data_IF_287378633273
#
_entry.id   IF_287378633273
#
_cell.length_a   1.000
_cell.length_b   1.000
_cell.length_c   1.000
_cell.angle_alpha   90.00
_cell.angle_beta   90.00
_cell.angle_gamma   90.00
#
_symmetry.space_group_name_H-M   'P 1'
#
loop_
_entity.id
_entity.type
_entity.pdbx_description
1 polymer ?
#
# COMPACT_ATOMS: atom_id res chain seq x y z
N UNK A 1 2.42 38.61 37.35
CA UNK A 1 3.61 37.52 38.23
C UNK A 1 3.17 36.11 37.71
N UNK A 2 3.56 35.69 37.21
CA UNK A 2 3.13 34.27 36.61
C UNK A 2 3.98 33.29 37.76
N UNK A 3 3.03 32.00 38.50
CA UNK A 3 3.88 31.22 39.69
C UNK A 3 4.77 30.46 39.14
N UNK A 4 5.65 29.77 40.24
CA UNK A 4 6.69 29.09 39.57
C UNK A 4 5.89 27.40 39.84
N UNK A 5 4.69 27.30 39.04
CA UNK A 5 4.14 26.26 39.83
C UNK A 5 3.96 25.36 37.97
N UNK A 6 3.65 26.51 36.75
CA UNK A 6 3.09 26.74 36.08
C UNK A 6 4.12 25.60 35.06
N UNK A 7 5.45 26.15 34.97
CA UNK A 7 6.32 25.69 33.62
C UNK A 7 6.75 24.29 33.73
N UNK A 8 6.08 23.59 34.73
CA UNK A 8 6.38 22.16 34.96
C UNK A 8 5.56 20.87 34.44
N UNK A 9 5.10 21.88 34.39
CA UNK A 9 3.34 20.68 33.91
C UNK A 9 3.16 20.27 32.33
N UNK A 10 3.21 20.77 31.21
CA UNK A 10 3.75 19.91 29.80
C UNK A 10 4.91 19.36 30.14
N UNK A 11 6.36 19.51 29.92
CA UNK A 11 7.32 18.77 30.44
C UNK A 11 6.60 17.17 31.05
N UNK A 12 6.40 17.12 32.19
CA UNK A 12 5.84 16.03 32.90
C UNK A 12 4.89 15.30 32.28
N UNK A 13 3.48 16.01 31.61
CA UNK A 13 2.81 15.65 30.71
C UNK A 13 3.54 14.73 29.35
N UNK A 14 4.44 15.62 29.01
CA UNK A 14 5.19 14.85 27.77
C UNK A 14 5.72 13.33 27.85
N UNK A 15 6.59 13.55 29.23
CA UNK A 15 7.62 12.54 29.61
C UNK A 15 6.36 11.42 30.14
N UNK A 16 5.41 11.36 30.91
CA UNK A 16 4.09 10.98 31.39
C UNK A 16 3.52 9.89 30.16
N UNK A 17 3.46 10.59 28.81
CA UNK A 17 2.93 9.96 28.03
C UNK A 17 1.18 10.85 28.02
N UNK A 18 1.15 11.41 28.62
CA UNK A 18 -0.86 12.23 29.13
C UNK A 18 -0.75 12.36 27.62
N UNK A 19 -0.97 11.94 26.50
CA UNK A 19 -1.56 12.50 25.37
C UNK A 19 -3.37 12.84 25.31
N UNK A 20 -3.51 12.55 26.19
CA UNK A 20 -5.06 13.31 26.33
C UNK A 20 -5.11 14.82 26.76
N UNK A 21 -4.11 14.91 27.73
CA UNK A 21 -4.02 16.05 28.21
C UNK A 21 -2.87 17.01 27.48
N UNK A 22 -2.06 16.83 26.67
CA UNK A 22 -1.28 17.38 25.98
C UNK A 22 -2.18 17.84 25.04
N UNK A 23 -3.35 17.53 24.67
CA UNK A 23 -4.51 17.81 24.13
C UNK A 23 -4.59 19.27 24.44
N UNK A 24 -5.26 19.37 25.92
CA UNK A 24 -6.19 20.24 26.20
C UNK A 24 -4.98 21.39 26.91
N UNK A 25 -3.89 20.66 26.80
CA UNK A 25 -2.64 21.69 27.42
C UNK A 25 -2.34 23.12 26.69
N UNK A 26 -2.56 24.14 27.33
CA UNK A 26 -2.16 25.46 26.85
C UNK A 26 -1.27 26.26 26.09
N UNK A 27 0.14 25.88 26.99
CA UNK A 27 1.24 25.66 26.38
C UNK A 27 1.58 24.99 25.18
N UNK A 28 0.96 23.73 25.46
CA UNK A 28 1.55 22.37 24.34
C UNK A 28 1.37 23.34 22.99
N UNK A 29 2.30 23.04 22.09
CA UNK A 29 2.31 23.44 20.40
C UNK A 29 1.54 22.80 19.83
N UNK A 30 1.45 23.46 18.34
CA UNK A 30 0.34 22.67 17.68
C UNK A 30 1.22 21.46 17.01
N UNK A 31 2.15 21.21 17.21
CA UNK A 31 3.60 19.77 16.73
C UNK A 31 3.22 19.12 18.20
N UNK A 32 3.15 19.01 19.41
CA UNK A 32 3.30 18.30 20.58
C UNK A 32 1.53 17.90 20.61
N UNK A 33 0.73 18.75 20.20
CA UNK A 33 -0.94 18.40 19.85
C UNK A 33 -0.73 17.23 18.94
N UNK A 34 -0.20 17.31 17.41
CA UNK A 34 -0.25 16.59 16.66
C UNK A 34 0.62 15.37 16.66
N UNK A 35 1.42 15.21 17.34
CA UNK A 35 1.65 13.90 18.18
C UNK A 35 1.56 13.02 19.30
N UNK A 36 0.66 13.82 19.74
CA UNK A 36 -0.50 13.27 20.96
C UNK A 36 -1.20 12.52 20.17
N UNK A 37 -2.17 13.41 18.85
CA UNK A 37 -3.46 12.77 18.07
C UNK A 37 -3.09 11.73 17.26
N UNK A 38 -1.43 11.31 16.89
CA UNK A 38 -0.60 10.15 15.73
C UNK A 38 -0.97 9.25 17.39
N UNK A 39 -0.16 9.55 18.53
CA UNK A 39 -0.37 8.60 19.38
C UNK A 39 -1.44 7.89 20.25
N UNK A 40 -2.81 9.05 20.36
CA UNK A 40 -4.06 8.33 20.45
C UNK A 40 -4.64 7.59 18.59
N UNK A 41 -4.11 7.18 18.08
CA UNK A 41 -4.47 6.93 16.41
C UNK A 41 -5.27 7.44 16.21
N UNK A 42 -5.42 8.88 16.11
CA UNK A 42 -6.35 9.86 15.47
C UNK A 42 -6.03 10.19 14.02
N UNK A 43 -5.41 9.54 13.33
CA UNK A 43 -4.43 10.13 12.38
C UNK A 43 -5.29 11.11 11.14
N UNK A 44 -6.96 11.05 11.21
CA UNK A 44 -7.44 12.30 10.33
C UNK A 44 -7.31 13.70 11.02
N UNK A 45 -7.62 13.85 12.48
CA UNK A 45 -7.66 14.72 12.97
C UNK A 45 -6.20 15.77 13.11
N UNK A 46 -5.35 14.47 13.40
CA UNK A 46 -3.99 14.67 13.30
C UNK A 46 -3.69 15.30 11.56
N UNK A 47 -4.10 15.25 10.61
CA UNK A 47 -3.45 15.52 9.91
C UNK A 47 -4.11 16.82 9.05
N UNK A 48 -5.03 17.29 9.87
CA UNK A 48 -5.82 18.33 9.59
C UNK A 48 -4.81 19.38 10.55
N UNK A 49 -4.61 19.33 11.36
CA UNK A 49 -3.66 20.11 12.06
C UNK A 49 -2.17 19.74 11.94
N UNK A 50 -1.56 19.52 11.16
CA UNK A 50 -0.10 18.93 10.75
C UNK A 50 -0.12 19.64 9.78
N UNK A 51 1.04 20.49 9.99
CA UNK A 51 2.02 21.77 8.94
C UNK A 51 2.12 20.79 7.90
N UNK A 52 2.56 21.61 6.64
CA UNK A 52 2.70 20.96 5.15
C UNK A 52 4.46 20.64 5.49
N UNK A 53 4.74 19.79 4.25
CA UNK A 53 5.96 19.06 4.57
C UNK A 53 6.68 18.65 5.66
N UNK A 54 5.44 17.98 6.73
CA UNK A 54 6.53 17.81 8.25
C UNK A 54 6.34 15.73 7.83
N UNK A 55 7.22 14.97 8.90
CA UNK A 55 7.15 13.52 9.10
C UNK A 55 5.71 13.05 9.48
N UNK A 56 5.00 13.73 10.45
CA UNK A 56 4.03 13.79 11.04
C UNK A 56 2.84 14.14 10.29
N UNK A 57 2.86 14.46 9.26
CA UNK A 57 1.77 14.68 8.31
C UNK A 57 1.54 13.77 7.53
N UNK A 58 2.89 13.19 6.79
CA UNK A 58 3.54 12.01 5.63
C UNK A 58 3.10 10.60 6.29
N UNK A 59 3.18 10.45 7.74
CA UNK A 59 2.98 9.51 8.44
C UNK A 59 1.24 9.32 8.58
N UNK A 60 0.63 10.42 8.48
CA UNK A 60 -0.55 10.64 8.78
C UNK A 60 -1.10 10.24 7.80
N UNK A 61 -0.92 10.41 6.36
CA UNK A 61 -0.99 9.96 4.84
C UNK A 61 -0.64 8.11 4.87
N UNK A 62 -0.07 7.73 5.18
CA UNK A 62 0.20 6.51 5.31
C UNK A 62 -0.38 6.03 6.21
N UNK A 63 -0.63 6.01 7.62
CA UNK A 63 -1.75 4.96 7.97
C UNK A 63 -3.07 5.38 7.92
N UNK A 64 -3.97 5.83 7.13
CA UNK A 64 -4.74 6.41 6.43
C UNK A 64 -4.67 5.62 4.76
N UNK A 65 -3.64 4.93 4.69
CA UNK A 65 -3.46 4.36 3.66
C UNK A 65 -3.48 5.03 1.97
N UNK A 66 -3.00 6.31 2.19
CA UNK A 66 -3.07 7.12 1.27
C UNK A 66 -1.75 7.33 0.83
N UNK A 67 -1.09 6.47 0.16
CA UNK A 67 0.44 6.23 0.24
C UNK A 67 0.76 7.07 -0.93
N UNK A 68 0.45 7.31 -1.98
CA UNK A 68 0.86 8.64 -3.00
C UNK A 68 0.58 9.69 -2.45
N UNK A 69 -0.26 10.38 -1.51
CA UNK A 69 0.31 11.53 -0.94
C UNK A 69 1.30 11.64 0.72
N UNK A 70 1.64 10.90 0.97
CA UNK A 70 2.32 10.06 1.75
C UNK A 70 3.86 10.22 0.85
N UNK A 71 3.78 9.78 -0.30
CA UNK A 71 5.73 9.93 -0.77
C UNK A 71 5.18 11.42 -1.49
N UNK A 72 4.43 11.93 -1.56
CA UNK A 72 4.85 13.32 -2.43
C UNK A 72 5.11 14.51 -1.15
N UNK A 73 4.39 13.61 -0.16
CA UNK A 73 4.76 14.96 1.09
C UNK A 73 6.12 14.58 1.49
N UNK A 74 6.48 13.41 1.51
CA UNK A 74 7.89 12.68 1.59
C UNK A 74 8.78 14.08 0.71
N UNK A 75 8.53 13.97 -0.59
CA UNK A 75 9.38 14.03 -2.00
C UNK A 75 10.88 13.34 -1.74
N UNK A 76 11.75 13.96 -1.80
CA UNK A 76 13.63 13.84 -1.63
C UNK A 76 14.15 14.20 -0.43
N UNK A 77 13.88 14.48 0.63
CA UNK A 77 14.03 15.11 1.75
C UNK A 77 14.62 13.56 2.27
N UNK A 78 16.12 14.09 2.66
CA UNK A 78 17.04 12.90 3.00
C UNK A 78 16.90 13.13 4.62
N UNK A 79 16.20 12.14 5.37
CA UNK A 79 16.92 11.82 6.83
C UNK A 79 16.24 10.17 6.95
N UNK A 80 16.95 9.68 7.93
CA UNK A 80 16.43 8.17 8.05
C UNK A 80 14.82 8.41 8.48
N UNK A 81 14.16 8.90 9.29
CA UNK A 81 12.51 9.05 8.94
C UNK A 81 12.19 8.82 7.61
N UNK A 82 12.12 10.08 6.78
CA UNK A 82 12.21 9.90 5.22
C UNK A 82 12.01 9.24 4.67
N UNK A 83 13.18 8.31 4.80
CA UNK A 83 13.47 7.12 3.74
C UNK A 83 12.93 6.09 4.51
N UNK A 84 12.94 5.70 5.71
CA UNK A 84 12.05 4.92 6.36
C UNK A 84 10.62 4.55 5.92
N UNK A 85 10.15 6.22 6.14
CA UNK A 85 8.48 6.03 5.43
C UNK A 85 8.61 6.06 4.22
N UNK A 86 9.02 6.32 3.23
CA UNK A 86 9.58 6.28 1.88
C UNK A 86 9.31 4.32 1.48
N UNK A 87 10.27 4.10 1.86
CA UNK A 87 10.53 2.68 2.24
C UNK A 87 9.15 1.56 2.04
N UNK A 88 8.68 2.02 3.20
CA UNK A 88 7.28 1.75 3.70
C UNK A 88 5.90 1.65 2.52
N UNK A 89 6.12 3.17 2.27
CA UNK A 89 4.70 3.55 1.88
C UNK A 89 5.18 2.89 0.00
N UNK A 90 6.26 2.87 -0.44
CA UNK A 90 6.66 2.55 -1.55
C UNK A 90 6.58 0.45 -1.69
N UNK A 91 6.63 -0.08 -0.59
CA UNK A 91 6.53 -1.49 -0.36
C UNK A 91 4.59 -1.59 -0.34
N UNK A 92 4.00 -0.92 0.26
CA UNK A 92 2.24 -0.77 0.50
C UNK A 92 2.14 -0.69 -1.40
N UNK A 93 2.48 0.04 -1.84
CA UNK A 93 2.33 0.34 -3.48
C UNK A 93 3.16 -0.77 -4.52
N UNK A 94 3.55 -2.02 -4.16
CA UNK A 94 4.17 -2.82 -4.54
C UNK A 94 5.63 -2.20 -5.73
N UNK A 95 5.92 -1.40 -5.25
CA UNK A 95 7.41 -0.79 -5.92
C UNK A 95 8.57 -1.49 -4.93
N UNK A 96 8.85 -2.86 -4.91
CA UNK A 96 9.50 -3.27 -4.20
C UNK A 96 10.89 -3.00 -4.57
N UNK A 97 11.40 -2.69 -6.11
CA UNK A 97 13.04 -2.16 -6.43
C UNK A 97 13.04 -0.76 -5.81
N UNK A 98 12.24 0.32 -5.82
CA UNK A 98 12.37 1.61 -4.96
C UNK A 98 12.38 1.62 -3.71
N UNK A 99 11.52 0.64 -3.28
CA UNK A 99 11.57 0.61 -1.57
C UNK A 99 12.80 -0.33 -1.12
N UNK A 100 13.57 -1.01 -1.54
CA UNK A 100 14.82 -1.42 -1.94
C UNK A 100 16.06 -0.43 -1.62
N UNK A 101 16.11 0.38 -2.60
CA UNK A 101 16.81 1.40 -3.10
C UNK A 101 16.75 2.49 -2.04
N UNK A 102 15.77 2.84 -1.13
CA UNK A 102 15.10 3.46 0.44
C UNK A 102 15.75 3.03 1.27
N UNK A 103 16.14 1.19 1.42
CA UNK A 103 16.65 0.66 2.45
C UNK A 103 18.11 1.02 2.48
N UNK A 104 18.59 0.95 1.23
CA UNK A 104 20.06 0.41 1.30
C UNK A 104 20.22 1.88 2.21
N UNK A 105 19.87 3.25 2.45
CA UNK A 105 20.36 4.38 2.91
C UNK A 105 20.07 3.90 4.34
N UNK A 106 19.56 3.18 4.80
CA UNK A 106 19.01 2.87 6.92
C UNK A 106 20.03 2.49 7.29
N UNK A 107 20.12 2.92 8.23
CA UNK A 107 20.31 2.03 9.28
C UNK A 107 20.08 1.00 9.61
N UNK A 108 20.15 -0.11 8.96
CA UNK A 108 19.50 -1.72 8.99
C UNK A 108 19.38 -2.68 10.28
N UNK A 109 18.17 -1.95 11.48
CA UNK A 109 18.13 -2.90 12.52
C UNK A 109 16.86 -2.39 13.28
N UNK A 110 16.45 -3.74 13.84
CA UNK A 110 15.08 -4.10 14.37
C UNK A 110 13.87 -4.11 13.35
N UNK A 111 13.24 -3.47 13.46
CA UNK A 111 12.41 -3.17 12.61
C UNK A 111 12.45 -2.48 11.08
N UNK A 112 13.26 -1.88 11.01
CA UNK A 112 14.14 -1.37 9.37
C UNK A 112 14.49 -2.75 8.67
N UNK A 113 15.25 -3.30 9.71
CA UNK A 113 16.03 -4.84 9.13
C UNK A 113 14.58 -5.81 8.73
N UNK A 114 13.53 -5.94 9.32
CA UNK A 114 12.44 -6.62 8.92
C UNK A 114 12.04 -6.12 7.97
N UNK A 115 11.59 -4.86 7.63
CA UNK A 115 11.10 -4.07 6.75
C UNK A 115 11.84 -4.08 5.25
N UNK A 116 12.84 -4.18 5.23
CA UNK A 116 13.66 -3.96 4.40
C UNK A 116 14.36 -6.13 3.57
N UNK A 117 13.98 -6.85 4.66
CA UNK A 117 13.94 -8.70 4.52
C UNK A 117 12.93 -8.52 3.40
N UNK A 118 11.51 -7.60 3.53
CA UNK A 118 10.39 -8.01 2.90
C UNK A 118 10.99 -7.72 1.80
N UNK A 119 10.98 -6.29 1.46
CA UNK A 119 11.30 -5.49 0.01
C UNK A 119 12.34 -5.96 -0.93
N UNK A 120 13.18 -6.75 0.01
CA UNK A 120 14.09 -7.29 -0.91
C UNK A 120 14.10 -8.55 -1.23
N UNK A 121 13.26 -9.54 -0.44
CA UNK A 121 12.65 -10.48 -1.07
C UNK A 121 11.80 -10.60 -2.09
N UNK A 122 10.03 -9.58 -1.64
CA UNK A 122 9.73 -9.36 -3.37
C UNK A 122 10.69 -9.00 -4.30
N UNK A 123 10.96 -7.93 -4.28
CA UNK A 123 12.21 -7.05 -5.52
C UNK A 123 12.95 -8.79 -6.11
N UNK A 124 13.07 -9.36 -5.11
CA UNK A 124 13.95 -10.66 -5.73
C UNK A 124 13.29 -11.70 -6.41
N UNK A 125 11.63 -12.00 -5.79
CA UNK A 125 10.76 -12.56 -6.82
C UNK A 125 10.79 -12.49 -7.98
N UNK A 126 10.60 -10.92 -8.13
CA UNK A 126 10.06 -9.99 -9.62
C UNK A 126 11.05 -10.25 -10.56
N UNK A 127 12.56 -10.12 -9.71
CA UNK A 127 13.96 -10.52 -10.92
C UNK A 127 14.98 -10.67 -9.73
N UNK A 128 15.69 -11.97 -10.08
CA UNK A 128 16.80 -12.65 -9.56
C UNK A 128 17.56 -11.57 -9.11
N UNK A 129 18.09 -10.72 -9.07
CA UNK A 129 19.25 -9.66 -9.26
C UNK A 129 19.93 -9.18 -7.99
N UNK A 130 18.88 -9.37 -6.92
CA UNK A 130 18.94 -9.32 -5.49
C UNK A 130 20.24 -10.28 -4.52
N UNK A 131 20.48 -11.76 -5.71
CA UNK A 131 21.02 -12.54 -4.86
C UNK A 131 21.57 -12.41 -3.78
N UNK A 132 23.36 -11.59 -3.95
CA UNK A 132 24.00 -11.26 -3.35
C UNK A 132 23.39 -10.45 -1.62
N UNK A 133 22.26 -9.53 -1.88
CA UNK A 133 21.73 -8.68 -1.11
C UNK A 133 21.02 -9.41 0.03
N UNK A 134 20.00 -10.44 -0.37
CA UNK A 134 19.52 -11.48 0.53
C UNK A 134 20.66 -12.34 1.05
N UNK A 135 21.32 -12.73 1.00
CA UNK A 135 22.71 -12.97 1.65
C UNK A 135 23.18 -12.79 2.68
N UNK A 136 23.28 -11.47 2.36
CA UNK A 136 24.00 -10.47 3.84
C UNK A 136 22.57 -10.34 4.84
N UNK A 137 21.38 -9.90 4.11
CA UNK A 137 20.50 -9.26 5.14
C UNK A 137 20.39 -11.10 5.86
N UNK A 138 20.20 -11.79 5.05
CA UNK A 138 19.50 -13.22 5.70
C UNK A 138 20.96 -13.23 7.69
N UNK A 139 22.41 -12.95 7.20
CA UNK A 139 22.88 -12.78 8.22
C UNK A 139 22.76 -11.79 9.35
N UNK A 140 22.54 -10.64 8.55
CA UNK A 140 21.95 -9.34 9.86
C UNK A 140 20.67 -10.26 10.87
N UNK A 141 19.73 -10.51 9.63
CA UNK A 141 18.45 -11.10 10.59
C UNK A 141 18.43 -12.06 11.60
N UNK A 142 19.40 -13.29 10.93
CA UNK A 142 20.18 -13.97 12.19
C UNK A 142 21.07 -13.45 13.25
N UNK A 143 21.87 -12.19 12.73
CA UNK A 143 22.44 -11.27 13.95
C UNK A 143 21.18 -10.74 15.12
N UNK A 144 19.88 -11.20 14.40
CA UNK A 144 19.10 -9.58 15.40
C UNK A 144 19.11 -10.52 16.80
N UNK A 145 18.96 -9.41 17.64
CA UNK A 145 19.10 -10.00 19.06
C UNK A 145 17.70 -10.55 19.83
N UNK A 146 16.68 -9.16 18.99
CA UNK A 146 14.75 -9.76 19.57
C UNK A 146 14.53 -11.05 18.81
N UNK A 147 14.36 -11.60 19.18
CA UNK A 147 13.87 -13.17 18.59
C UNK A 147 12.51 -13.16 17.74
N UNK A 148 11.83 -12.04 17.83
CA UNK A 148 10.47 -11.95 17.34
C UNK A 148 10.90 -11.29 16.17
N UNK A 149 11.97 -10.25 15.97
CA UNK A 149 12.04 -9.77 14.66
C UNK A 149 12.69 -10.78 13.58
N UNK A 150 13.98 -11.66 14.52
CA UNK A 150 14.96 -12.87 13.72
C UNK A 150 13.46 -13.60 13.02
N UNK A 151 12.30 -14.07 13.71
CA UNK A 151 11.76 -14.85 13.61
C UNK A 151 10.80 -14.46 12.27
N UNK A 152 10.15 -13.10 12.25
CA UNK A 152 9.81 -11.88 11.16
C UNK A 152 10.41 -11.56 9.81
N UNK A 153 11.56 -11.42 10.12
CA UNK A 153 12.90 -11.19 9.06
C UNK A 153 13.16 -12.69 8.35
N UNK A 154 12.86 -13.50 8.96
CA UNK A 154 13.01 -14.96 8.28
C UNK A 154 12.05 -15.53 7.58
N UNK A 155 11.11 -14.86 8.45
CA UNK A 155 9.80 -15.48 7.48
C UNK A 155 9.25 -14.49 6.42
N UNK A 156 10.07 -13.05 6.41
CA UNK A 156 9.80 -12.39 4.93
C UNK A 156 10.97 -12.55 3.78
N UNK A 157 11.55 -13.37 4.46
CA UNK A 157 13.43 -13.71 3.50
C UNK A 157 12.92 -15.21 2.99
N UNK A 158 11.72 -16.06 3.70
CA UNK A 158 11.16 -16.59 2.93
C UNK A 158 10.64 -17.04 1.30
N UNK A 159 9.93 -15.28 1.53
CA UNK A 159 9.20 -14.94 0.50
C UNK A 159 10.28 -14.85 -0.60
N UNK A 160 11.47 -14.65 -1.20
CA UNK A 160 12.46 -14.98 -2.23
C UNK A 160 11.96 -16.45 -3.13
N UNK A 161 11.57 -17.36 -2.29
CA UNK A 161 11.27 -18.30 -2.86
C UNK A 161 10.41 -18.90 -3.42
N UNK A 162 9.10 -17.98 -2.80
CA UNK A 162 7.40 -18.42 -2.73
C UNK A 162 7.32 -18.98 -4.19
N UNK A 163 7.77 -18.95 -5.01
CA UNK A 163 7.54 -19.52 -6.41
C UNK A 163 7.61 -21.01 -6.74
N UNK A 164 9.18 -21.39 -6.14
CA UNK A 164 9.11 -22.34 -5.56
C UNK A 164 8.24 -23.65 -4.68
N UNK A 165 7.49 -24.00 -4.67
CA UNK A 165 6.61 -24.55 -3.70
C UNK A 165 7.43 -25.52 -2.68
N UNK A 166 8.84 -26.17 -3.37
CA UNK A 166 9.35 -27.27 -2.29
C UNK A 166 10.46 -26.44 -1.44
N UNK A 167 10.70 -25.08 -1.88
CA UNK A 167 12.13 -24.13 -1.14
C UNK A 167 11.57 -23.53 -0.70
N UNK A 168 10.01 -23.26 -0.72
CA UNK A 168 9.26 -22.34 0.32
C UNK A 168 8.95 -22.91 1.31
N UNK A 169 8.32 -24.24 1.48
CA UNK A 169 8.21 -24.83 2.54
C UNK A 169 9.27 -25.38 3.25
N UNK A 170 10.49 -25.75 2.19
CA UNK A 170 11.77 -25.61 3.56
C UNK A 170 11.67 -24.46 4.20
N UNK A 171 11.90 -23.29 3.62
CA UNK A 171 12.62 -22.19 4.41
C UNK A 171 11.20 -21.96 5.44
N UNK A 172 10.51 -22.14 4.97
CA UNK A 172 9.31 -22.22 6.27
C UNK A 172 9.37 -22.70 7.33
N UNK A 173 9.86 -24.14 7.33
CA UNK A 173 10.28 -25.08 8.24
C UNK A 173 11.26 -25.00 8.95
N UNK A 174 12.33 -23.97 8.90
CA UNK A 174 13.66 -23.66 9.14
C UNK A 174 12.92 -22.65 10.34
N UNK A 175 12.04 -22.05 10.16
CA UNK A 175 11.38 -21.14 11.10
C UNK A 175 11.07 -21.93 12.58
N UNK A 176 11.34 -21.97 13.53
CA UNK A 176 10.58 -22.42 14.97
C UNK A 176 10.52 -21.06 15.99
N UNK A 177 9.21 -20.79 15.70
CA UNK A 177 8.53 -19.39 16.05
C UNK A 177 7.96 -20.06 17.41
N UNK A 178 8.52 -19.21 18.04
CA UNK A 178 8.36 -18.98 20.21
C UNK A 178 6.83 -18.44 20.66
N UNK A 179 6.19 -17.26 19.08
CA UNK A 179 5.05 -17.08 19.36
C UNK A 179 3.86 -18.29 19.23
N UNK A 180 2.85 -18.11 19.57
CA UNK A 180 1.55 -18.91 19.34
C UNK A 180 1.45 -18.43 17.94
N UNK A 181 0.92 -17.17 17.29
CA UNK A 181 0.74 -16.30 16.49
C UNK A 181 1.76 -16.42 15.48
N UNK A 182 2.24 -16.65 15.46
CA UNK A 182 3.70 -16.24 14.62
C UNK A 182 3.83 -18.30 14.04
N UNK A 183 3.65 -19.13 14.76
CA UNK A 183 3.28 -20.11 14.67
C UNK A 183 2.23 -21.23 13.73
N UNK A 184 1.14 -20.45 14.39
CA UNK A 184 -0.15 -20.55 13.04
C UNK A 184 -0.03 -20.23 11.97
N UNK A 185 0.41 -18.90 11.84
CA UNK A 185 0.89 -18.16 10.18
C UNK A 185 1.83 -19.23 9.42
N UNK A 186 2.85 -19.27 10.56
CA UNK A 186 3.64 -20.07 9.44
C UNK A 186 3.28 -21.89 8.98
N UNK A 187 2.58 -21.98 10.43
CA UNK A 187 2.31 -23.84 9.64
C UNK A 187 0.83 -23.76 8.83
N UNK A 188 0.09 -22.39 8.63
CA UNK A 188 -0.94 -22.13 7.55
C UNK A 188 -0.35 -21.78 6.24
N UNK A 189 0.63 -21.51 6.02
CA UNK A 189 1.08 -20.95 4.78
C UNK A 189 1.90 -22.17 4.55
N UNK A 190 3.00 -23.35 5.55
CA UNK A 190 3.62 -24.44 4.94
C UNK A 190 1.73 -25.32 4.45
N UNK A 191 0.93 -25.85 5.10
CA UNK A 191 -0.12 -26.35 4.44
C UNK A 191 -0.93 -26.07 3.89
N UNK A 192 -0.97 -24.33 3.36
CA UNK A 192 -1.28 -23.53 2.11
C UNK A 192 -0.77 -24.28 0.67
N UNK A 193 0.37 -24.00 0.96
CA UNK A 193 1.65 -24.48 -0.24
C UNK A 193 1.67 -25.93 -0.20
N UNK A 194 1.30 -27.31 0.51
CA UNK A 194 1.16 -27.95 0.38
C UNK A 194 -0.12 -28.61 -0.03
N UNK A 195 -1.43 -27.71 -0.32
CA UNK A 195 -2.75 -27.99 -0.50
C UNK A 195 -3.17 -29.05 1.07
N UNK A 196 -3.11 -28.76 2.06
CA UNK A 196 -3.44 -29.10 3.38
C UNK A 196 -4.31 -28.08 3.45
N UNK A 197 -5.33 -27.78 3.02
CA UNK A 197 -6.66 -26.71 3.24
C UNK A 197 -7.26 -27.53 4.64
N UNK A 198 -7.77 -28.56 4.97
CA UNK A 198 -8.35 -29.10 6.33
C UNK A 198 -7.46 -29.26 7.53
N UNK A 199 -5.93 -28.48 7.53
CA UNK A 199 -4.66 -28.28 8.88
C UNK A 199 -4.86 -27.18 8.96
N UNK A 200 -5.28 -26.20 8.15
CA UNK A 200 -5.39 -24.68 8.43
C UNK A 200 -6.45 -24.58 9.24
N UNK A 201 -6.28 -24.35 10.58
CA UNK A 201 -6.75 -23.17 11.28
C UNK A 201 -7.21 -21.57 11.02
N UNK A 202 -8.09 -21.46 10.19
CA UNK A 202 -8.90 -20.29 9.58
C UNK A 202 -9.03 -18.92 10.89
N UNK A 203 -9.17 -19.55 12.18
CA UNK A 203 -10.30 -18.99 12.36
C UNK A 203 -9.42 -17.46 13.52
N UNK A 204 -7.67 -17.27 13.91
CA UNK A 204 -6.94 -17.23 13.69
C UNK A 204 -6.11 -16.20 12.71
N UNK A 205 -6.92 -16.51 11.68
CA UNK A 205 -5.77 -15.77 10.56
C UNK A 205 -6.52 -14.68 10.36
N UNK A 206 -5.61 -13.60 9.95
CA UNK A 206 -6.10 -12.23 9.62
C UNK A 206 -6.78 -12.52 8.64
N UNK A 207 -7.64 -11.24 8.04
CA UNK A 207 -8.63 -11.29 7.04
C UNK A 207 -8.07 -11.24 5.74
N UNK A 208 -7.17 -11.24 5.60
CA UNK A 208 -6.15 -11.07 4.38
C UNK A 208 -5.73 -12.37 4.18
N UNK A 209 -5.18 -13.14 5.81
CA UNK A 209 -4.58 -14.61 5.17
C UNK A 209 -5.72 -15.54 5.36
N UNK A 210 -7.07 -15.55 5.49
CA UNK A 210 -7.85 -16.08 5.03
C UNK A 210 -8.23 -16.21 3.88
N UNK A 211 -8.36 -14.80 3.66
CA UNK A 211 -8.93 -15.24 1.77
C UNK A 211 -7.37 -15.40 1.12
N UNK A 212 -6.63 -15.55 1.43
CA UNK A 212 -5.14 -16.31 0.71
C UNK A 212 -5.49 -17.72 0.78
N UNK A 213 -6.01 -18.04 1.42
CA UNK A 213 -6.26 -19.58 1.89
C UNK A 213 -7.48 -19.90 0.90
N UNK A 214 -8.75 -19.23 1.56
CA UNK A 214 -9.91 -19.94 0.67
C UNK A 214 -9.37 -19.54 -0.73
N UNK A 215 -8.93 -18.82 -1.72
CA UNK A 215 -8.33 -18.23 -2.82
C UNK A 215 -8.25 -19.67 -3.15
N UNK A 216 -6.70 -20.11 -2.48
CA UNK A 216 -6.39 -21.51 -3.01
C UNK A 216 -7.04 -23.01 -2.80
N UNK A 217 -7.56 -23.01 -1.98
CA UNK A 217 -8.73 -24.07 -1.03
C UNK A 217 -9.68 -24.70 -2.20
N UNK A 218 -10.08 -23.11 -2.30
CA UNK A 218 -11.31 -23.83 -3.51
C UNK A 218 -10.69 -23.44 -5.14
N UNK A 219 -9.54 -23.45 -5.22
CA UNK A 219 -8.77 -23.69 -6.78
C UNK A 219 -9.27 -22.93 -7.92
N UNK A 220 -9.19 -21.83 -8.09
CA UNK A 220 -9.47 -21.42 -9.33
C UNK A 220 -11.24 -21.71 -9.71
N UNK A 221 -12.83 -21.56 -9.20
CA UNK A 221 -13.65 -21.18 -9.13
C UNK A 221 -13.82 -19.75 -10.17
N UNK A 222 -13.44 -20.60 -11.34
CA UNK A 222 -12.98 -18.54 -12.11
C UNK A 222 -14.06 -18.33 -12.54
N UNK A 223 -15.48 -18.13 -12.70
CA UNK A 223 -16.63 -17.52 -12.66
C UNK A 223 -16.53 -16.27 -11.88
N UNK A 224 -16.70 -16.56 -10.39
CA UNK A 224 -16.67 -15.85 -9.63
C UNK A 224 -15.71 -14.29 -9.48
N UNK A 225 -14.15 -15.13 -9.32
CA UNK A 225 -13.19 -14.50 -9.28
C UNK A 225 -12.63 -13.98 -10.77
N UNK A 226 -12.54 -14.42 -11.90
CA UNK A 226 -12.25 -13.99 -13.37
C UNK A 226 -13.10 -12.97 -13.23
N UNK A 227 -14.62 -12.37 -13.17
CA UNK A 227 -15.27 -11.88 -12.90
C UNK A 227 -15.21 -10.81 -11.94
N UNK A 228 -14.22 -10.91 -10.84
CA UNK A 228 -13.78 -9.74 -9.83
C UNK A 228 -13.02 -9.66 -9.68
N UNK A 229 -11.23 -10.02 -10.58
CA UNK A 229 -10.15 -9.81 -10.71
C UNK A 229 -9.60 -8.95 -12.29
N UNK A 230 -10.62 -9.91 -13.38
CA UNK A 230 -10.37 -9.52 -14.30
C UNK A 230 -10.96 -7.86 -14.77
N UNK A 231 -12.43 -7.73 -14.08
CA UNK A 231 -13.39 -6.47 -13.84
C UNK A 231 -12.49 -5.93 -12.61
N UNK A 232 -11.51 -6.16 -11.85
CA UNK A 232 -10.58 -5.21 -11.15
C UNK A 232 -9.30 -4.90 -12.03
N UNK A 233 -8.95 -5.74 -12.42
CA UNK A 233 -7.87 -5.48 -13.51
C UNK A 233 -7.80 -4.83 -14.37
N UNK A 234 -9.06 -5.29 -14.94
CA UNK A 234 -9.44 -4.18 -16.55
C UNK A 234 -9.70 -2.89 -16.02
N UNK A 235 -10.38 -2.74 -14.85
CA UNK A 235 -10.72 -1.32 -14.35
C UNK A 235 -9.80 -0.38 -14.10
N UNK A 236 -8.46 -1.30 -13.68
CA UNK A 236 -7.38 -0.57 -13.09
C UNK A 236 -6.50 0.10 -14.24
N UNK A 237 -6.43 -1.35 -15.16
CA UNK A 237 -5.79 -1.23 -16.49
C UNK A 237 -6.21 0.09 -17.34
N UNK A 238 -7.97 -0.03 -17.29
CA UNK A 238 -8.53 1.56 -18.23
C UNK A 238 -8.54 2.43 -17.28
N UNK A 239 -8.66 2.03 -16.29
CA UNK A 239 -8.43 3.82 -15.49
C UNK A 239 -7.15 4.10 -15.89
N UNK A 240 -5.90 3.41 -15.83
CA UNK A 240 -4.27 3.41 -15.67
C UNK A 240 -4.50 4.32 -17.00
N UNK A 241 -4.74 3.58 -18.03
CA UNK A 241 -4.53 3.99 -19.20
C UNK A 241 -5.49 4.98 -19.96
N UNK A 242 -6.99 5.60 -18.84
CA UNK A 242 -7.16 6.90 -19.42
C UNK A 242 -6.50 7.95 -18.52
N UNK A 243 -6.37 7.24 -17.38
CA UNK A 243 -5.41 8.64 -16.87
C UNK A 243 -3.96 8.79 -17.52
N UNK A 244 -3.37 8.00 -18.06
CA UNK A 244 -2.31 8.20 -19.18
C UNK A 244 -2.47 8.99 -20.39
N UNK A 245 -3.49 9.00 -21.07
CA UNK A 245 -4.32 9.22 -21.83
C UNK A 245 -4.86 10.61 -21.79
N UNK A 246 -5.77 11.09 -20.01
CA UNK A 246 -5.66 12.37 -20.24
C UNK A 246 -4.88 12.90 -19.37
N UNK A 247 -3.68 12.36 -19.21
CA UNK A 247 -2.29 13.36 -18.84
C UNK A 247 -1.39 13.61 -20.26
N UNK A 248 -2.13 13.48 -21.80
CA UNK A 248 -1.62 13.39 -22.80
C UNK A 248 -0.16 12.54 -23.41
N UNK A 249 -0.31 11.68 -22.24
CA UNK A 249 1.13 10.82 -22.87
C UNK A 249 1.21 9.69 -23.64
N UNK A 250 -0.17 9.07 -24.22
CA UNK A 250 -0.32 8.67 -25.02
C UNK A 250 -1.66 8.85 -26.47
N UNK A 251 -1.86 8.06 -27.20
CA UNK A 251 -2.54 8.83 -28.47
C UNK A 251 -3.66 8.09 -28.19
N UNK A 252 -4.95 8.68 -29.18
CA UNK A 252 -6.15 9.05 -28.86
C UNK A 252 -6.43 7.35 -29.70
N UNK A 253 -6.02 6.74 -30.47
CA UNK A 253 -6.13 5.64 -30.60
C UNK A 253 -6.25 3.94 -29.38
N UNK A 254 -5.81 4.47 -28.37
CA UNK A 254 -5.33 3.58 -27.22
C UNK A 254 -6.89 3.68 -26.64
N UNK A 255 -7.49 4.65 -26.48
CA UNK A 255 -8.27 4.92 -26.25
C UNK A 255 -9.97 4.58 -26.65
N UNK A 256 -9.55 4.62 -28.26
CA UNK A 256 -10.88 3.86 -29.37
C UNK A 256 -10.88 2.27 -29.02
N UNK A 257 -9.71 1.50 -29.16
CA UNK A 257 -9.07 0.04 -29.01
C UNK A 257 -9.93 -0.25 -27.69
N UNK A 258 -9.53 0.03 -26.05
CA UNK A 258 -10.09 0.18 -24.91
C UNK A 258 -11.69 0.29 -24.85
N UNK A 259 -12.58 1.31 -26.05
CA UNK A 259 -13.97 1.49 -26.07
C UNK A 259 -13.98 0.94 -26.78
N UNK A 260 -13.74 0.66 -28.03
CA UNK A 260 -14.61 -1.25 -28.76
C UNK A 260 -14.13 -2.02 -28.07
N UNK A 261 -13.31 -2.59 -27.20
CA UNK A 261 -13.43 -4.33 -26.07
C UNK A 261 -14.45 -4.33 -25.11
N UNK A 262 -15.02 -3.12 -24.94
CA UNK A 262 -16.31 -3.13 -23.38
C UNK A 262 -17.25 -3.60 -24.02
N UNK A 263 -17.30 -5.07 -24.44
CA UNK A 263 -18.85 -5.44 -24.33
C UNK A 263 -19.92 -5.17 -23.69
N UNK A 264 -20.93 -4.06 -24.09
CA UNK A 264 -22.41 -4.81 -23.31
C UNK A 264 -22.78 -4.08 -21.72
N UNK A 265 -21.80 -3.64 -20.96
CA UNK A 265 -21.49 -2.95 -19.96
C UNK A 265 -21.00 -1.62 -19.92
N UNK A 266 -21.54 -0.34 -19.48
CA UNK A 266 -21.67 0.83 -19.44
C UNK A 266 -20.57 1.31 -18.16
N UNK A 267 -21.20 0.39 -17.11
CA UNK A 267 -21.09 0.83 -15.49
C UNK A 267 -19.52 1.15 -15.33
N UNK A 268 -18.86 0.73 -15.59
CA UNK A 268 -17.04 1.11 -15.19
C UNK A 268 -17.08 2.24 -16.08
N UNK A 269 -17.33 2.52 -17.27
CA UNK A 269 -16.83 3.86 -17.91
C UNK A 269 -17.50 5.37 -16.97
N UNK A 270 -19.55 4.95 -16.66
CA UNK A 270 -19.57 5.96 -15.73
C UNK A 270 -19.37 6.09 -14.90
N UNK A 271 -18.51 5.05 -13.82
CA UNK A 271 -17.93 5.35 -12.29
C UNK A 271 -16.53 5.98 -12.62
N UNK A 272 -16.13 5.81 -13.72
CA UNK A 272 -14.93 6.53 -14.07
C UNK A 272 -15.22 7.96 -14.62
N UNK A 273 -15.90 8.29 -15.31
CA UNK A 273 -17.01 9.59 -15.27
C UNK A 273 -16.98 10.48 -14.02
N UNK A 274 -17.97 9.71 -13.33
CA UNK A 274 -18.66 10.34 -12.12
C UNK A 274 -17.37 10.86 -11.37
N UNK A 275 -16.00 10.41 -11.46
CA UNK A 275 -14.57 10.82 -10.78
C UNK A 275 -14.06 11.74 -11.60
N UNK A 276 -13.85 11.85 -12.39
CA UNK A 276 -13.80 12.95 -13.15
C UNK A 276 -13.43 14.41 -12.76
N UNK A 277 -12.52 15.33 -12.44
CA UNK A 277 -13.42 16.75 -12.51
C UNK A 277 -13.51 17.61 -13.42
N UNK A 278 -14.44 18.47 -13.80
CA UNK A 278 -15.00 19.76 -14.42
C UNK A 278 -13.78 19.53 -15.77
N UNK A 279 -12.57 19.88 -15.66
CA UNK A 279 -11.92 20.20 -16.33
C UNK A 279 -11.48 18.75 -17.15
N UNK A 280 -11.22 17.83 -16.99
CA UNK A 280 -10.99 16.07 -17.15
C UNK A 280 -11.85 16.11 -18.09
N UNK A 281 -12.76 16.11 -17.50
CA UNK A 281 -13.97 16.21 -18.23
C UNK A 281 -14.88 16.90 -19.66
N UNK A 282 -14.35 18.09 -19.64
CA UNK A 282 -14.35 19.01 -20.96
C UNK A 282 -13.12 18.50 -21.45
N UNK A 283 -12.18 18.05 -21.32
CA UNK A 283 -10.53 17.45 -21.78
C UNK A 283 -11.10 16.42 -22.66
N UNK A 284 -11.99 15.26 -22.34
CA UNK A 284 -11.94 13.86 -22.59
C UNK A 284 -13.14 14.55 -23.38
N UNK A 285 -14.05 14.89 -23.66
CA UNK A 285 -14.83 16.20 -24.34
C UNK A 285 -14.44 16.21 -25.39
N UNK A 286 -13.39 17.41 -25.47
CA UNK A 286 -12.62 17.95 -26.71
C UNK A 286 -11.36 16.96 -27.46
N UNK A 287 -11.27 15.53 -26.43
CA UNK A 287 -10.19 14.90 -27.33
C UNK A 287 -11.34 13.69 -28.37
N UNK A 288 -12.65 13.61 -27.63
CA UNK A 288 -13.21 12.70 -28.30
C UNK A 288 -13.77 13.26 -29.80
N UNK A 289 -13.94 14.75 -29.78
CA UNK A 289 -14.49 15.41 -30.77
C UNK A 289 -13.36 15.71 -31.55
N UNK A 290 -12.11 16.04 -31.31
CA UNK A 290 -11.03 16.26 -32.29
C UNK A 290 -10.76 14.78 -32.98
N UNK A 291 -10.19 13.34 -33.08
CA UNK A 291 -9.72 12.74 -33.62
C UNK A 291 -10.60 11.30 -34.13
N UNK A 292 -11.94 11.23 -33.61
CA UNK A 292 -12.32 10.22 -34.56
C UNK A 292 -12.48 10.13 -35.59
N UNK A 293 -11.80 9.06 -36.12
CA UNK A 293 -11.67 8.64 -37.83
C UNK A 293 -13.19 7.64 -38.34
N UNK A 294 -13.89 7.78 -37.21
CA UNK A 294 -15.56 6.98 -38.14
C UNK A 294 -16.26 7.64 -36.61
N UNK A 295 -16.82 9.19 -36.77
CA UNK A 295 -17.62 9.34 -35.80
C UNK A 295 -18.80 9.12 -35.18
N UNK A 296 -19.92 7.99 -35.42
CA UNK A 296 -21.08 8.14 -35.09
C UNK A 296 -21.24 7.35 -34.24
N UNK A 297 -21.03 5.81 -33.71
CA UNK A 297 -20.93 5.53 -32.95
C UNK A 297 -20.28 5.58 -31.26
N UNK A 298 -19.06 5.71 -31.69
CA UNK A 298 -17.89 6.36 -30.41
C UNK A 298 -18.80 7.62 -30.16
N UNK A 299 -18.92 8.52 -30.68
CA UNK A 299 -19.50 9.73 -30.14
C UNK A 299 -20.94 9.40 -29.46
N UNK A 300 -21.64 8.43 -29.84
CA UNK A 300 -23.59 8.53 -29.44
C UNK A 300 -23.26 7.74 -27.75
N UNK A 301 -22.35 6.77 -27.59
CA UNK A 301 -21.82 6.11 -26.48
C UNK A 301 -21.39 7.34 -25.26
N UNK A 302 -19.97 7.72 -25.55
CA UNK A 302 -19.93 8.07 -24.86
C UNK A 302 -20.66 9.54 -24.53
N UNK A 303 -21.52 9.81 -25.58
CA UNK A 303 -22.30 11.49 -25.04
C UNK A 303 -23.38 10.80 -24.20
N UNK A 304 -23.87 9.68 -24.66
CA UNK A 304 -24.88 8.69 -23.49
C UNK A 304 -24.49 8.52 -22.60
N UNK A 305 -23.63 8.41 -22.23
CA UNK A 305 -22.48 8.25 -20.37
C UNK A 305 -22.65 9.19 -20.00
N UNK A 306 -22.03 10.15 -20.19
CA UNK A 306 -21.74 11.34 -20.02
C UNK A 306 -23.16 12.58 -19.28
N UNK A 307 -23.87 11.92 -20.03
CA UNK A 307 -25.41 12.76 -20.01
C UNK A 307 -25.99 12.01 -19.00
N UNK A 308 -25.93 10.51 -18.82
CA UNK A 308 -26.63 9.73 -17.68
C UNK A 308 -25.70 10.21 -16.16
N UNK A 309 -24.67 10.52 -16.58
CA UNK A 309 -23.85 10.34 -15.61
C UNK A 309 -23.72 12.32 -14.83
N UNK A 310 -23.89 13.16 -15.76
CA UNK A 310 -23.89 14.61 -15.78
C UNK A 310 -25.25 15.11 -16.62
N UNK A 311 -26.53 14.92 -16.20
CA UNK A 311 -27.11 15.49 -17.19
C UNK A 311 -27.46 17.12 -17.23
N UNK A 312 -26.96 17.55 -16.53
CA UNK A 312 -26.83 19.36 -16.89
C UNK A 312 -25.52 20.16 -17.23
N UNK A 313 -24.82 18.75 -17.89
CA UNK A 313 -23.28 18.98 -18.88
C UNK A 313 -23.62 19.13 -20.47
#
# INVERSE_FOLDING_TARGET
>A
METPGERGGLERLLQEKRYQEILEHKEASEEDKVVSLIKLEEFAKALGRAKNNTVAKAYCYYKLKKYQACLKTAGRKESEEWSALRMQALFALDRYDEAVNEGRTLNLTRHTLVNYAAALALAHQARPVYSAELKECRKMVEAEADLLLREEGRYNLALAVARDGEAFVSALREIHPTEKDTLILVNAQINNSLSNFEKIDTEHLSKRNRAIVEYNHHGRDRDMVAASLKKWQEEIFYQNELKRAIKGEEPIAAIKDVLAELPGNPEPLRALIRKLSPDNLNHLTKLCLIKASNPKDTRKTIRAVIQSVHPKQ
#
